data_IF_261171448570
#
_entry.id   IF_261171448570
#
_cell.length_a   1.000
_cell.length_b   1.000
_cell.length_c   1.000
_cell.angle_alpha   90.00
_cell.angle_beta   90.00
_cell.angle_gamma   90.00
#
_symmetry.space_group_name_H-M   'P 1'
#
loop_
_entity.id
_entity.type
_entity.pdbx_description
1 polymer ?
#
# COMPACT_ATOMS: atom_id res chain seq x y z
N UNK A 1 1.88 18.94 -7.83
CA UNK A 1 1.68 17.90 -6.98
C UNK A 1 2.53 17.57 -6.03
N UNK A 2 2.12 16.92 -5.26
CA UNK A 2 3.77 15.86 -4.37
C UNK A 2 4.54 14.84 -4.96
N UNK A 3 3.45 14.49 -6.08
CA UNK A 3 4.15 13.22 -6.47
C UNK A 3 4.60 13.28 -8.18
N UNK A 4 5.34 13.69 -8.46
CA UNK A 4 5.48 13.84 -10.21
C UNK A 4 5.43 12.21 -10.80
N UNK A 5 5.40 12.28 -12.08
CA UNK A 5 5.11 11.44 -13.00
C UNK A 5 6.22 11.18 -13.52
N UNK A 6 6.85 12.27 -13.55
CA UNK A 6 8.25 12.39 -14.48
C UNK A 6 9.70 11.11 -14.14
N UNK A 7 9.87 10.15 -14.08
CA UNK A 7 11.40 9.49 -14.31
C UNK A 7 12.43 10.26 -13.69
N UNK A 8 12.68 11.24 -13.91
CA UNK A 8 13.79 12.16 -13.16
C UNK A 8 13.61 12.14 -12.15
N UNK A 9 12.29 13.35 -12.10
CA UNK A 9 12.04 13.60 -10.09
C UNK A 9 11.94 12.28 -9.55
N UNK A 10 11.49 11.04 -9.86
CA UNK A 10 11.15 9.83 -8.80
C UNK A 10 12.78 9.73 -8.56
N UNK A 11 14.24 9.43 -9.45
CA UNK A 11 15.22 9.25 -9.10
C UNK A 11 16.16 10.18 -8.39
N UNK A 12 15.36 12.01 -8.74
CA UNK A 12 15.74 12.71 -8.06
C UNK A 12 15.77 12.64 -6.65
N UNK A 13 14.32 12.20 -6.61
CA UNK A 13 13.45 11.76 -4.84
C UNK A 13 14.46 10.88 -3.78
N UNK A 14 15.02 9.65 -4.92
CA UNK A 14 15.57 8.54 -4.23
C UNK A 14 16.77 9.25 -3.75
N UNK A 15 17.99 9.74 -4.60
CA UNK A 15 18.88 10.77 -4.67
C UNK A 15 18.95 11.76 -3.14
N UNK A 16 18.16 12.33 -3.34
CA UNK A 16 17.62 13.10 -2.15
C UNK A 16 17.65 12.33 -0.56
N UNK A 17 17.29 11.11 -0.97
CA UNK A 17 17.18 10.11 0.60
C UNK A 17 18.12 10.31 1.77
N UNK A 18 18.17 10.68 2.84
CA UNK A 18 18.41 10.48 3.95
C UNK A 18 18.65 9.47 4.78
N UNK A 19 19.17 8.07 4.99
CA UNK A 19 19.07 7.12 5.48
C UNK A 19 19.21 7.29 7.11
N UNK A 20 19.73 7.85 7.87
CA UNK A 20 20.09 8.35 8.83
C UNK A 20 19.30 9.23 9.50
N UNK A 21 18.73 10.53 8.58
CA UNK A 21 18.21 11.60 9.05
C UNK A 21 16.85 10.76 9.28
N UNK A 22 16.55 9.79 7.92
CA UNK A 22 14.73 8.63 7.92
C UNK A 22 14.71 8.61 9.40
N UNK A 23 15.57 7.38 9.90
CA UNK A 23 16.25 6.77 10.79
C UNK A 23 15.67 6.94 12.12
N UNK A 24 16.21 8.63 12.52
CA UNK A 24 15.42 9.44 13.60
C UNK A 24 14.37 9.88 13.74
N UNK A 25 13.83 10.35 12.34
CA UNK A 25 12.91 11.15 12.17
C UNK A 25 11.54 10.42 11.59
N UNK A 26 11.58 9.68 11.01
CA UNK A 26 10.43 9.14 10.05
C UNK A 26 9.19 8.93 11.20
N UNK A 27 8.80 8.64 12.44
CA UNK A 27 7.94 8.68 12.61
C UNK A 27 7.11 10.29 12.89
N UNK A 28 7.88 11.61 12.89
CA UNK A 28 7.30 12.93 12.96
C UNK A 28 6.46 13.50 11.34
N UNK A 29 5.33 13.91 11.65
CA UNK A 29 4.93 14.23 10.48
C UNK A 29 5.51 15.25 9.30
N UNK A 30 6.85 15.79 10.48
CA UNK A 30 7.62 16.62 9.31
C UNK A 30 9.08 15.73 9.09
N UNK A 31 9.10 14.63 9.67
CA UNK A 31 10.56 13.73 9.45
C UNK A 31 11.08 13.97 8.34
N UNK A 32 12.23 13.52 7.93
CA UNK A 32 12.08 12.89 6.70
C UNK A 32 11.74 11.29 6.86
N UNK A 33 11.10 11.45 5.25
CA UNK A 33 10.31 10.28 4.97
C UNK A 33 10.60 10.03 3.38
N UNK A 34 10.82 8.94 2.60
CA UNK A 34 11.02 9.30 1.41
C UNK A 34 9.71 9.56 0.18
N UNK A 35 8.91 9.47 0.28
CA UNK A 35 7.67 9.47 -0.47
C UNK A 35 7.78 8.88 -1.28
N UNK A 36 8.22 7.55 -1.41
CA UNK A 36 8.39 6.71 -2.14
C UNK A 36 7.43 5.80 -2.78
N UNK A 37 6.34 5.40 -1.52
CA UNK A 37 5.40 4.38 -1.77
C UNK A 37 4.29 4.49 -2.74
N UNK A 38 3.94 5.56 -3.58
CA UNK A 38 3.13 5.22 -5.09
C UNK A 38 3.75 4.68 -5.94
N UNK A 39 5.38 4.52 -6.15
CA UNK A 39 6.46 4.59 -7.41
C UNK A 39 6.62 3.08 -6.93
N UNK A 40 6.56 2.36 -5.49
CA UNK A 40 6.84 1.17 -4.86
C UNK A 40 5.43 0.24 -5.48
N UNK A 41 5.32 0.96 -4.98
CA UNK A 41 3.49 0.31 -5.28
C UNK A 41 3.00 -0.28 -6.21
N UNK A 42 3.08 0.50 -7.37
CA UNK A 42 2.90 0.39 -8.70
C UNK A 42 4.01 0.00 -9.69
N UNK A 43 5.04 -0.92 -9.16
CA UNK A 43 6.47 -1.50 -9.72
C UNK A 43 7.10 -0.33 -10.34
N UNK A 44 6.78 1.43 -10.48
CA UNK A 44 7.57 2.11 -10.95
C UNK A 44 9.07 1.86 -10.99
N UNK A 45 9.32 1.81 -9.71
CA UNK A 45 10.68 1.51 -9.49
C UNK A 45 10.69 0.20 -8.16
N UNK A 46 11.99 -0.96 -8.04
CA UNK A 46 12.11 -1.60 -7.65
C UNK A 46 12.59 -1.57 -6.15
N UNK A 47 12.03 -1.75 -4.99
CA UNK A 47 13.08 -1.73 -3.69
C UNK A 47 14.48 -1.97 -3.59
N UNK A 48 14.99 -3.11 -4.59
CA UNK A 48 16.13 -3.43 -5.11
C UNK A 48 17.62 -2.18 -5.27
N UNK A 49 16.74 -1.50 -6.36
CA UNK A 49 17.19 -0.40 -7.18
C UNK A 49 17.45 0.76 -5.84
N UNK A 50 16.37 1.13 -4.81
CA UNK A 50 16.84 2.07 -3.61
C UNK A 50 17.98 1.83 -2.98
N UNK A 51 18.19 0.28 -2.76
CA UNK A 51 19.24 -0.09 -1.50
C UNK A 51 20.25 0.28 -2.62
N UNK A 52 20.55 -0.20 -3.75
CA UNK A 52 21.73 -0.20 -4.31
C UNK A 52 22.09 0.86 -4.42
N UNK A 53 21.20 2.59 -5.14
CA UNK A 53 21.52 3.85 -5.04
C UNK A 53 22.12 4.05 -3.60
N UNK A 54 21.36 3.62 -2.40
CA UNK A 54 22.08 4.07 -1.28
C UNK A 54 23.72 3.61 -0.90
N UNK A 55 23.87 1.80 -1.35
CA UNK A 55 25.04 1.84 -1.43
C UNK A 55 25.77 2.70 -2.17
N UNK A 56 25.85 3.05 -3.73
CA UNK A 56 26.23 3.73 -4.67
C UNK A 56 26.80 5.37 -3.96
N UNK A 57 26.01 5.68 -3.23
CA UNK A 57 26.28 7.06 -2.67
C UNK A 57 26.98 6.82 -1.56
N UNK A 58 27.65 5.69 -0.93
CA UNK A 58 28.64 5.29 -0.20
C UNK A 58 28.01 5.00 1.45
N UNK A 59 26.82 4.81 1.71
CA UNK A 59 26.07 4.36 2.69
C UNK A 59 26.29 2.93 2.96
N UNK A 60 26.91 2.83 4.41
CA UNK A 60 26.75 1.81 4.90
C UNK A 60 25.62 0.79 5.37
N UNK A 61 25.56 -0.33 5.29
CA UNK A 61 24.27 -1.23 5.65
C UNK A 61 23.91 -0.49 6.94
N UNK A 62 24.16 -0.61 8.03
CA UNK A 62 23.88 -0.13 9.16
C UNK A 62 23.56 1.56 9.14
N UNK A 63 23.52 2.53 8.56
CA UNK A 63 22.99 3.54 8.00
C UNK A 63 21.79 3.29 7.85
N UNK A 64 21.45 2.69 6.66
CA UNK A 64 20.10 2.49 5.92
C UNK A 64 19.19 0.96 6.45
N UNK A 65 19.72 0.60 7.27
CA UNK A 65 19.41 -0.87 8.02
C UNK A 65 17.53 -0.18 8.56
N UNK A 66 17.06 0.66 9.09
CA UNK A 66 15.72 1.07 9.18
C UNK A 66 15.11 1.26 7.83
N UNK A 67 15.65 1.75 7.04
CA UNK A 67 14.98 1.74 5.78
C UNK A 67 14.51 0.90 5.30
N UNK A 68 15.59 -0.66 5.19
CA UNK A 68 15.90 -1.42 4.48
C UNK A 68 14.60 -2.25 5.31
N UNK A 69 14.47 -2.39 6.56
CA UNK A 69 13.55 -3.28 7.52
C UNK A 69 12.23 -2.61 6.97
N UNK A 70 12.19 -1.44 6.69
CA UNK A 70 10.49 -0.78 6.27
C UNK A 70 10.29 -1.32 4.90
N UNK A 71 10.95 -1.64 3.76
CA UNK A 71 10.64 -1.95 2.45
C UNK A 71 11.14 -3.21 2.72
N UNK A 72 11.84 -3.93 3.59
CA UNK A 72 11.11 -5.60 4.11
C UNK A 72 10.27 -5.88 4.65
N UNK A 73 9.31 -4.67 5.28
CA UNK A 73 7.58 -4.93 5.56
C UNK A 73 6.79 -5.13 4.46
N UNK A 74 6.90 -4.11 3.20
CA UNK A 74 6.34 -4.74 2.12
C UNK A 74 6.51 -5.92 1.79
N UNK A 75 7.74 -5.80 1.46
CA UNK A 75 7.78 -7.70 0.78
C UNK A 75 7.21 -8.51 1.37
N UNK A 76 7.59 -8.23 3.14
CA UNK A 76 6.60 -9.60 4.28
C UNK A 76 5.46 -9.99 3.75
N UNK A 77 4.79 -8.98 3.41
CA UNK A 77 2.89 -8.39 3.18
C UNK A 77 3.09 -8.86 1.59
N UNK A 78 3.62 -8.97 0.46
CA UNK A 78 3.22 -9.11 -0.84
C UNK A 78 3.55 -10.96 -0.57
N UNK A 79 4.87 -11.24 0.02
CA UNK A 79 4.79 -12.68 0.07
C UNK A 79 3.61 -13.73 0.87
N UNK A 80 3.36 -12.77 2.54
CA UNK A 80 2.00 -13.41 2.59
C UNK A 80 0.29 -13.55 1.85
N UNK A 81 0.26 -12.79 0.95
CA UNK A 81 -0.09 -12.42 0.04
C UNK A 81 -0.15 -13.74 -1.01
N UNK A 82 0.96 -13.80 -1.48
CA UNK A 82 1.24 -14.96 -2.45
C UNK A 82 0.85 -16.20 -1.75
N UNK A 83 1.21 -16.06 -0.52
CA UNK A 83 1.27 -18.14 -0.10
C UNK A 83 -0.29 -18.08 0.25
N UNK A 84 -1.28 -16.52 0.94
CA UNK A 84 -2.34 -17.40 1.78
C UNK A 84 -3.53 -16.30 0.74
N UNK A 85 -3.69 -16.39 -0.47
CA UNK A 85 -4.50 -15.38 -1.27
C UNK A 85 -5.46 -14.99 -1.04
N UNK A 86 -6.35 -15.70 -0.51
CA UNK A 86 -7.92 -15.77 0.13
C UNK A 86 -8.17 -15.29 1.38
N UNK A 87 -7.04 -15.61 2.66
CA UNK A 87 -7.14 -15.45 4.14
C UNK A 87 -7.01 -13.90 3.94
N UNK A 88 -6.50 -13.09 3.75
CA UNK A 88 -6.13 -11.61 4.08
C UNK A 88 -7.08 -10.98 3.43
N UNK A 89 -8.52 -11.74 2.59
CA UNK A 89 -9.53 -10.66 2.79
C UNK A 89 -10.11 -10.95 4.71
N UNK A 90 -10.14 -11.80 5.19
CA UNK A 90 -10.78 -12.34 6.73
C UNK A 90 -9.76 -12.33 7.50
N UNK A 91 -10.22 -12.16 8.97
CA UNK A 91 -9.74 -12.17 10.20
C UNK A 91 -7.91 -12.96 10.08
N UNK A 92 -7.13 -12.57 9.52
CA UNK A 92 -5.68 -13.58 9.46
C UNK A 92 -5.57 -14.75 10.48
N UNK A 93 -4.90 -14.33 11.72
CA UNK A 93 -4.81 -15.41 12.48
C UNK A 93 -6.02 -15.44 13.73
N UNK A 94 -6.94 -14.39 14.24
CA UNK A 94 -7.30 -14.57 15.23
C UNK A 94 -8.75 -13.59 14.98
N UNK A 95 -10.24 -14.01 15.38
CA UNK A 95 -11.34 -13.15 15.35
C UNK A 95 -10.76 -11.90 15.66
N UNK A 96 -11.32 -10.44 14.95
CA UNK A 96 -11.23 -9.26 15.49
C UNK A 96 -12.16 -8.97 17.12
N UNK A 97 -12.12 -8.99 18.16
CA UNK A 97 -13.18 -8.75 19.14
C UNK A 97 -12.43 -7.50 20.27
N UNK A 98 -13.66 -6.82 20.43
CA UNK A 98 -14.86 -6.79 20.17
C UNK A 98 -15.14 -5.72 18.58
N UNK A 99 -16.49 -6.02 18.11
CA UNK A 99 -16.90 -5.68 16.66
C UNK A 99 -18.05 -5.52 17.19
N UNK A 100 -18.52 -4.30 16.86
CA UNK A 100 -19.68 -3.88 16.71
C UNK A 100 -20.56 -3.38 15.94
N UNK A 101 -19.70 -3.25 14.68
CA UNK A 101 -20.21 -2.54 13.76
C UNK A 101 -19.10 -3.26 12.56
N UNK A 102 -20.00 -3.79 11.09
CA UNK A 102 -19.45 -4.23 10.70
C UNK A 102 -19.06 -3.07 9.15
N UNK A 103 -19.76 -1.74 9.33
CA UNK A 103 -19.96 -0.77 8.43
C UNK A 103 -18.71 0.07 8.50
N UNK A 104 -18.55 1.15 8.12
CA UNK A 104 -17.30 2.53 8.22
C UNK A 104 -18.08 3.07 9.04
N UNK A 105 -17.25 4.15 10.18
CA UNK A 105 -17.31 5.47 10.76
C UNK A 105 -17.86 6.30 10.13
N UNK A 106 -18.89 7.05 10.27
CA UNK A 106 -18.98 8.45 9.23
C UNK A 106 -18.18 9.51 9.41
N UNK A 107 -17.19 9.57 10.64
CA UNK A 107 -16.31 10.66 10.74
C UNK A 107 -15.27 10.39 9.40
N UNK A 108 -14.91 9.20 8.81
CA UNK A 108 -14.46 9.00 7.89
C UNK A 108 -14.68 10.05 6.70
N UNK A 109 -16.14 10.42 6.79
CA UNK A 109 -16.71 10.86 5.42
C UNK A 109 -16.13 12.33 6.33
N UNK A 110 -16.83 12.60 6.79
CA UNK A 110 -16.74 14.03 7.55
C UNK A 110 -15.77 14.82 7.77
N UNK A 111 -14.79 13.82 8.65
CA UNK A 111 -13.68 14.67 8.92
C UNK A 111 -13.61 14.95 10.09
N UNK A 112 -14.69 14.50 10.97
CA UNK A 112 -15.34 14.91 12.50
C UNK A 112 -14.75 13.79 13.79
N UNK A 113 -14.16 13.07 13.68
CA UNK A 113 -13.42 12.29 14.71
C UNK A 113 -13.38 12.91 15.73
N UNK A 114 -13.51 14.44 15.96
CA UNK A 114 -13.23 15.02 17.07
C UNK A 114 -11.09 15.04 17.38
N UNK A 115 -10.61 14.17 16.85
CA UNK A 115 -9.43 14.55 16.81
C UNK A 115 -8.47 15.53 15.60
N UNK A 116 -7.73 16.61 16.17
CA UNK A 116 -7.97 17.27 14.98
C UNK A 116 -6.95 16.36 14.18
N UNK A 117 -5.75 16.25 14.56
CA UNK A 117 -4.80 15.58 13.72
C UNK A 117 -4.94 14.78 12.68
N UNK A 118 -5.70 13.55 13.36
CA UNK A 118 -6.41 12.49 12.61
C UNK A 118 -7.39 13.46 11.43
N UNK A 119 -8.58 14.12 12.03
CA UNK A 119 -9.53 14.84 10.82
C UNK A 119 -8.57 15.55 9.71
N UNK A 120 -7.62 16.48 10.38
CA UNK A 120 -6.63 17.14 9.11
C UNK A 120 -6.03 16.31 7.94
N UNK A 121 -5.47 14.63 8.80
CA UNK A 121 -4.99 13.92 7.64
C UNK A 121 -6.03 13.10 6.98
N UNK A 122 -7.17 12.84 7.54
CA UNK A 122 -8.48 12.23 6.47
C UNK A 122 -8.73 13.47 5.67
N UNK A 123 -8.73 14.90 5.69
CA UNK A 123 -8.91 15.62 5.03
C UNK A 123 -8.08 15.80 3.79
N UNK A 124 -6.88 15.78 4.41
CA UNK A 124 -5.51 15.71 3.11
C UNK A 124 -5.33 14.12 2.68
N UNK A 125 -5.90 12.93 3.27
CA UNK A 125 -5.77 12.30 1.99
C UNK A 125 -7.09 12.03 1.25
N UNK A 126 -7.50 12.73 1.43
CA UNK A 126 -8.97 12.66 0.43
C UNK A 126 -8.58 13.71 -0.58
N UNK A 127 -7.98 14.78 -0.47
CA UNK A 127 -7.47 15.27 -1.16
C UNK A 127 -6.27 15.29 -1.86
N UNK A 128 -4.86 14.56 -1.41
CA UNK A 128 -4.04 14.72 -1.89
C UNK A 128 -3.61 13.02 -2.57
N UNK A 129 -4.02 12.35 -1.89
CA UNK A 129 -3.84 10.69 -1.41
C UNK A 129 -2.61 10.03 -1.25
N UNK A 130 -2.56 10.75 -0.07
CA UNK A 130 -1.20 10.52 0.56
C UNK A 130 -1.83 10.40 2.04
N UNK A 131 -1.54 9.31 3.35
CA UNK A 131 -1.21 9.64 4.84
C UNK A 131 0.05 8.91 5.19
N UNK A 132 0.53 9.63 6.13
CA UNK A 132 1.74 8.94 6.72
C UNK A 132 1.75 7.69 7.38
N UNK A 133 2.34 7.06 7.44
CA UNK A 133 2.56 5.55 8.17
C UNK A 133 1.80 5.52 9.59
N UNK A 134 2.19 6.46 10.27
CA UNK A 134 1.87 6.34 11.59
C UNK A 134 0.57 6.90 12.20
N UNK A 135 0.15 7.72 11.03
CA UNK A 135 -1.47 8.28 11.29
C UNK A 135 -2.14 7.50 10.71
N UNK A 136 -1.58 6.67 9.67
CA UNK A 136 -3.09 5.11 9.40
C UNK A 136 -2.61 3.85 11.14
N UNK A 137 -1.98 3.78 11.39
CA UNK A 137 -1.91 3.47 12.11
C UNK A 137 -2.83 3.79 13.94
N UNK A 138 -2.91 5.17 13.50
CA UNK A 138 -3.38 5.92 14.83
C UNK A 138 -4.96 6.08 14.62
N UNK A 139 -4.90 6.38 13.14
CA UNK A 139 -6.86 6.13 12.24
C UNK A 139 -7.33 4.56 12.62
N UNK A 140 -6.48 3.57 12.37
CA UNK A 140 -6.92 2.36 12.41
C UNK A 140 -6.83 2.06 13.95
N UNK A 141 -6.28 2.43 14.64
CA UNK A 141 -6.69 2.15 16.26
C UNK A 141 -8.05 2.96 16.79
N UNK A 142 -8.07 4.08 16.42
CA UNK A 142 -9.71 4.68 17.00
C UNK A 142 -10.41 4.27 16.08
N UNK A 143 -10.79 3.43 14.42
CA UNK A 143 -11.78 3.08 13.87
C UNK A 143 -12.03 1.70 15.17
N UNK A 144 -10.72 0.36 15.10
CA UNK A 144 -11.24 -0.95 15.30
C UNK A 144 -11.16 -0.97 16.83
N UNK A 145 -10.56 -0.17 17.74
CA UNK A 145 -10.46 -0.46 18.54
C UNK A 145 -10.91 0.16 20.00
N UNK A 146 -11.11 1.78 19.86
CA UNK A 146 -11.89 2.67 20.19
C UNK A 146 -13.32 2.78 19.77
N UNK A 147 -13.37 2.87 18.47
CA UNK A 147 -14.99 2.60 17.93
C UNK A 147 -15.54 1.48 17.72
N UNK A 148 -14.87 0.55 17.66
CA UNK A 148 -15.28 -0.84 17.58
C UNK A 148 -15.90 -1.56 15.86
N UNK A 149 -15.32 -0.64 14.83
CA UNK A 149 -15.73 -1.25 13.90
C UNK A 149 -14.74 -2.63 13.13
N UNK A 150 -15.38 -3.13 12.13
CA UNK A 150 -14.57 -4.05 11.85
C UNK A 150 -12.98 -3.47 10.80
N UNK A 151 -12.43 -4.19 10.66
CA UNK A 151 -11.23 -3.58 9.60
C UNK A 151 -11.93 -3.27 8.19
N UNK A 152 -12.51 -4.03 8.01
CA UNK A 152 -12.56 -4.31 6.29
C UNK A 152 -12.95 -2.66 5.71
N UNK A 153 -13.67 -2.46 5.75
CA UNK A 153 -14.74 -1.24 4.95
C UNK A 153 -13.60 0.40 5.32
N UNK A 154 -13.10 0.15 6.48
CA UNK A 154 -12.21 1.28 7.07
C UNK A 154 -11.00 0.93 6.19
N UNK A 155 -10.73 -0.41 5.84
CA UNK A 155 -9.45 -0.60 4.70
C UNK A 155 -9.62 -0.41 3.73
N UNK A 156 -10.85 -0.37 3.04
CA UNK A 156 -11.54 0.02 1.77
C UNK A 156 -11.14 1.31 1.60
N UNK A 157 -12.39 1.94 2.74
CA UNK A 157 -12.05 3.14 2.34
C UNK A 157 -10.76 4.25 2.43
N UNK A 158 -9.22 3.90 3.21
CA UNK A 158 -8.05 4.14 3.18
C UNK A 158 -7.68 3.60 1.63
N UNK A 159 -8.17 2.66 1.59
CA UNK A 159 -7.39 1.72 0.08
C UNK A 159 -7.88 2.45 -1.30
N UNK A 160 -9.03 3.25 -1.40
CA UNK A 160 -9.71 3.87 -2.08
C UNK A 160 -9.32 5.49 -2.12
N UNK A 161 -8.43 6.09 -1.14
CA UNK A 161 -7.76 7.18 -1.36
C UNK A 161 -6.57 7.19 -1.59
N UNK A 162 -5.47 6.08 -1.49
CA UNK A 162 -4.19 6.34 -0.91
C UNK A 162 -3.70 6.06 -2.93
N UNK A 163 -2.94 6.93 -2.88
CA UNK A 163 -1.80 6.45 -4.37
C UNK A 163 -1.39 5.38 -4.35
N UNK A 164 -0.89 4.71 -3.15
CA UNK A 164 0.17 3.84 -2.50
C UNK A 164 -0.71 2.22 -1.93
N UNK A 165 -2.19 2.72 -2.60
CA UNK A 165 -3.25 1.86 -1.91
C UNK A 165 -2.66 -0.01 -2.51
N UNK A 166 -2.03 -0.30 -1.61
CA UNK A 166 -1.68 -1.92 -2.01
C UNK A 166 -2.91 -2.81 -1.59
N UNK A 167 -3.15 -3.68 -1.64
CA UNK A 167 -3.99 -4.43 -1.39
C UNK A 167 -3.57 -5.57 0.36
N UNK A 168 -1.94 -6.23 0.14
CA UNK A 168 -1.56 -6.92 1.22
C UNK A 168 -1.01 -5.59 2.43
N UNK A 169 -0.31 -4.63 2.36
CA UNK A 169 0.46 -3.66 3.39
C UNK A 169 -0.93 -3.06 3.88
N UNK A 170 -2.12 -2.48 3.05
CA UNK A 170 -2.99 -2.44 3.54
C UNK A 170 -4.10 -2.88 4.41
N UNK A 171 -4.21 -4.06 4.38
CA UNK A 171 -5.47 -4.87 5.24
C UNK A 171 -4.80 -5.92 6.22
N UNK A 172 -3.56 -5.94 6.04
CA UNK A 172 -2.28 -6.65 6.74
C UNK A 172 -2.19 -6.13 8.06
N UNK A 173 -1.94 -4.54 7.57
CA UNK A 173 -1.68 -3.68 8.57
C UNK A 173 -2.51 -3.47 9.30
N UNK A 174 -3.99 -2.85 8.70
CA UNK A 174 -5.20 -2.85 9.42
C UNK A 174 -5.30 -3.78 10.38
N UNK A 175 -5.46 -5.13 10.07
CA UNK A 175 -5.61 -6.04 10.79
C UNK A 175 -4.30 -6.30 12.03
N UNK A 176 -3.20 -5.95 11.74
CA UNK A 176 -2.34 -6.10 12.84
C UNK A 176 -2.61 -5.09 13.73
N UNK A 177 -3.20 -3.50 13.55
CA UNK A 177 -3.63 -2.35 14.44
C UNK A 177 -4.80 -3.29 15.22
N UNK A 178 -5.73 -3.89 14.74
CA UNK A 178 -7.11 -4.50 15.39
C UNK A 178 -6.54 -5.95 16.05
N UNK A 179 -5.93 -6.40 15.92
CA UNK A 179 -5.29 -7.57 16.50
C UNK A 179 -5.74 -8.78 16.22
N UNK A 180 -6.37 -8.98 14.69
CA UNK A 180 -6.37 -10.00 14.02
C UNK A 180 -5.44 -10.55 13.47
N UNK A 181 -4.22 -9.71 12.99
CA UNK A 181 -2.89 -10.36 12.64
C UNK A 181 -1.93 -10.49 13.62
N UNK A 182 -1.87 -9.79 14.81
CA UNK A 182 -1.26 -9.92 16.37
C UNK A 182 -1.81 -10.33 17.31
N UNK A 183 -1.00 -10.38 17.80
CA UNK A 183 -1.31 -10.89 19.49
C UNK A 183 -1.90 -9.96 20.46
N UNK A 184 -1.59 -8.38 20.05
CA UNK A 184 -2.13 -7.30 20.66
C UNK A 184 -2.55 -6.51 19.63
N UNK A 185 -3.65 -5.66 20.19
CA UNK A 185 -4.10 -4.68 19.99
C UNK A 185 -3.01 -3.23 19.30
N UNK A 186 -2.85 -2.91 18.72
CA UNK A 186 -2.01 -1.53 19.19
C UNK A 186 -2.68 0.01 19.41
N UNK A 187 -2.41 0.31 20.36
CA UNK A 187 -3.46 1.48 20.68
C UNK A 187 -2.79 2.81 20.70
N UNK A 188 -3.04 3.96 20.36
CA UNK A 188 -2.57 5.39 20.93
C UNK A 188 -3.17 6.59 21.59
N UNK A 189 -2.47 7.08 22.42
CA UNK A 189 -3.14 7.97 23.01
C UNK A 189 -3.35 9.69 22.80
N UNK A 190 -3.92 10.19 22.80
CA UNK A 190 -3.61 12.09 22.95
C UNK A 190 -2.45 12.27 22.85
N UNK A 191 -1.44 12.15 23.90
CA UNK A 191 -0.03 12.34 24.11
C UNK A 191 0.68 11.79 22.63
N UNK A 192 0.80 10.67 22.58
CA UNK A 192 1.42 10.19 21.32
C UNK A 192 1.04 10.81 19.85
N UNK A 193 0.04 11.04 19.60
CA UNK A 193 -0.41 11.71 18.40
C UNK A 193 -0.20 13.49 18.59
N UNK A 194 -0.10 14.49 19.65
CA UNK A 194 0.32 15.41 19.74
C UNK A 194 1.95 15.58 19.77
N UNK A 195 2.74 14.23 19.77
CA UNK A 195 3.91 14.02 19.75
C UNK A 195 4.91 14.59 18.38
N UNK A 196 4.13 13.26 17.59
CA UNK A 196 4.39 13.45 16.31
C UNK A 196 3.64 13.81 15.22
N UNK A 197 2.62 14.66 15.38
CA UNK A 197 1.91 15.65 14.51
C UNK A 197 1.45 16.88 14.88
N UNK A 198 2.55 17.31 15.87
CA UNK A 198 2.48 18.73 15.92
C UNK A 198 1.18 19.37 16.82
N UNK A 199 1.00 18.56 17.33
CA UNK A 199 -0.80 19.07 17.72
C UNK A 199 -0.56 19.26 19.45
N UNK A 200 -1.30 20.14 20.09
CA UNK A 200 -1.77 20.27 21.68
C UNK A 200 -3.10 20.08 22.20
N UNK A 201 -3.51 19.41 21.14
CA UNK A 201 -4.73 18.83 21.92
C UNK A 201 -5.37 18.10 23.12
N UNK A 202 -6.03 18.52 24.06
CA UNK A 202 -6.19 17.51 25.15
C UNK A 202 -7.89 17.82 25.50
N UNK A 203 -8.73 16.71 26.13
CA UNK A 203 -9.75 16.38 26.54
C UNK A 203 -10.41 15.57 25.51
N UNK A 204 -9.75 15.37 24.81
CA UNK A 204 -10.53 14.13 23.93
C UNK A 204 -10.33 12.73 24.42
N UNK A 205 -11.20 11.78 23.53
CA UNK A 205 -11.74 10.72 23.83
C UNK A 205 -10.08 9.51 24.10
N UNK A 206 -9.17 10.09 23.83
CA UNK A 206 -7.98 9.52 23.90
C UNK A 206 -6.34 10.31 24.96
N UNK A 207 -7.21 11.52 25.48
CA UNK A 207 -6.88 12.15 26.65
C UNK A 207 -6.19 11.31 27.57
N UNK A 208 -5.73 10.52 27.83
CA UNK A 208 -5.90 9.31 28.77
C UNK A 208 -4.39 8.30 29.35
N UNK A 209 -4.57 7.69 30.37
CA UNK A 209 -3.60 6.33 29.99
C UNK A 209 -3.58 5.55 29.30
N UNK A 210 -2.74 4.28 28.79
CA UNK A 210 -2.96 3.07 28.19
C UNK A 210 -3.73 2.43 28.43
N UNK A 211 -3.70 2.59 30.19
CA UNK A 211 -4.50 1.35 30.99
C UNK A 211 -5.97 1.53 30.77
N UNK A 212 -6.68 2.96 30.86
CA UNK A 212 -7.36 3.45 30.96
C UNK A 212 -8.33 3.44 29.06
N UNK A 213 -8.03 3.54 28.23
CA UNK A 213 -8.12 3.27 27.34
C UNK A 213 -8.13 1.95 26.75
N UNK A 214 -7.22 1.02 27.10
CA UNK A 214 -7.86 -0.24 27.39
C UNK A 214 -8.87 -0.67 27.89
N UNK A 215 -9.04 -0.33 29.02
CA UNK A 215 -10.63 -0.32 29.86
C UNK A 215 -11.67 -0.12 29.18
N UNK A 216 -11.49 1.08 28.40
CA UNK A 216 -12.59 2.09 27.82
C UNK A 216 -13.01 0.84 26.06
N UNK A 217 -12.29 0.38 25.74
CA UNK A 217 -12.18 -0.48 24.63
C UNK A 217 -13.61 -2.13 25.00
N UNK A 218 -13.05 -1.82 26.47
CA UNK A 218 -14.25 -3.59 27.11
C UNK A 218 -15.25 -3.44 27.55
N UNK A 219 -15.28 -1.76 28.12
CA UNK A 219 -16.37 -1.09 28.62
C UNK A 219 -17.47 -0.19 27.43
N UNK A 220 -17.32 -0.54 26.16
CA UNK A 220 -18.03 0.58 25.32
C UNK A 220 -18.71 1.71 25.37
N UNK A 221 -17.25 2.76 26.08
CA UNK A 221 -18.18 3.64 26.33
C UNK A 221 -17.91 5.08 24.73
N UNK A 222 -17.49 4.50 24.00
CA UNK A 222 -17.56 5.49 22.78
C UNK A 222 -18.55 4.54 21.35
N UNK A 223 -18.95 5.72 20.98
CA UNK A 223 -20.00 5.04 19.79
C UNK A 223 -19.58 6.43 18.94
N UNK A 224 -19.51 5.87 17.17
CA UNK A 224 -19.59 6.74 16.09
C UNK A 224 -20.59 6.05 15.44
N UNK A 225 -21.09 7.23 14.86
CA UNK A 225 -22.23 6.74 13.88
C UNK A 225 -21.78 5.99 12.66
N UNK A 226 -23.03 5.19 12.60
CA UNK A 226 -21.95 4.23 11.01
C UNK A 226 -22.69 5.01 9.66
N UNK A 227 -21.83 4.83 8.72
CA UNK A 227 -22.24 5.40 7.42
C UNK A 227 -21.81 4.13 6.17
N UNK A 228 -22.83 4.12 5.10
CA UNK A 228 -22.52 3.27 3.95
C UNK A 228 -21.56 3.57 3.14
N UNK A 229 -20.52 2.93 3.41
CA UNK A 229 -19.40 3.40 2.21
C UNK A 229 -19.96 2.62 0.58
N UNK A 230 -20.01 3.51 0.01
CA UNK A 230 -20.47 3.55 -1.71
C UNK A 230 -18.85 3.81 -2.54
N UNK A 231 -17.87 2.78 -2.73
CA UNK A 231 -16.48 3.09 -3.73
C UNK A 231 -16.65 2.96 -5.04
N UNK A 232 -16.60 3.33 -5.83
CA UNK A 232 -16.52 3.13 -7.56
C UNK A 232 -15.37 3.82 -8.12
N UNK A 233 -15.03 3.00 -8.74
CA UNK A 233 -13.54 3.72 -10.35
C UNK A 233 -14.73 3.73 -11.04
N UNK A 234 -13.75 5.06 -11.96
CA UNK A 234 -14.62 5.02 -13.13
C UNK A 234 -13.45 5.44 -14.12
N UNK A 235 -13.29 4.28 -14.54
CA UNK A 235 -12.59 3.52 -15.95
C UNK A 235 -12.70 4.32 -17.00
N UNK A 236 -11.64 4.95 -17.94
CA UNK A 236 -11.56 4.88 -19.09
C UNK A 236 -12.02 4.26 -20.29
N UNK A 237 -12.36 4.91 -21.26
CA UNK A 237 -12.45 4.04 -22.31
C UNK A 237 -11.35 3.31 -23.13
N UNK A 238 -11.73 2.52 -23.69
CA UNK A 238 -10.11 1.67 -24.51
C UNK A 238 -9.80 2.67 -25.49
N UNK A 239 -8.66 2.47 -26.05
CA UNK A 239 -8.01 3.35 -26.83
C UNK A 239 -7.48 2.48 -27.61
N UNK A 240 -8.05 1.83 -28.74
CA UNK A 240 -7.52 0.66 -29.63
C UNK A 240 -6.62 1.41 -30.66
N UNK A 241 -6.14 0.87 -31.13
CA UNK A 241 -4.61 1.37 -32.19
C UNK A 241 -4.05 0.61 -33.40
N UNK A 242 -3.90 -0.92 -32.80
CA UNK A 242 -2.92 -1.47 -32.82
C UNK A 242 -3.73 -3.13 -33.36
N UNK A 243 -3.80 -3.62 -34.51
CA UNK A 243 -3.76 -4.79 -34.94
C UNK A 243 -4.12 -6.31 -34.45
N UNK A 244 -4.40 -7.44 -35.14
CA UNK A 244 -4.26 -8.41 -34.43
C UNK A 244 -3.00 -9.43 -34.60
N UNK A 245 -2.62 -10.66 -33.89
CA UNK A 245 -1.26 -11.23 -33.99
C UNK A 245 -0.11 -10.77 -33.61
N UNK A 246 -0.34 -9.80 -32.82
CA UNK A 246 1.54 -9.12 -32.55
C UNK A 246 1.47 -9.47 -31.16
N UNK A 247 2.81 -9.76 -30.47
CA UNK A 247 3.64 -9.87 -29.35
C UNK A 247 2.75 -8.68 -28.63
N UNK A 248 2.49 -8.85 -26.99
CA UNK A 248 2.02 -8.20 -25.86
C UNK A 248 2.55 -8.08 -24.83
N UNK A 249 3.06 -7.15 -24.00
CA UNK A 249 3.60 -6.57 -22.77
C UNK A 249 2.76 -6.26 -22.01
N UNK A 250 1.93 -6.86 -20.91
CA UNK A 250 0.82 -6.43 -20.00
C UNK A 250 1.38 -5.50 -18.97
N UNK A 251 0.89 -4.13 -18.77
CA UNK A 251 0.78 -3.29 -17.76
C UNK A 251 -0.78 -3.33 -17.59
N UNK A 252 -0.67 -3.61 -15.64
CA UNK A 252 -1.65 -3.22 -15.15
C UNK A 252 -1.58 -2.62 -14.08
N UNK A 253 -2.60 -1.92 -12.87
CA UNK A 253 -2.43 -1.37 -11.64
C UNK A 253 -1.33 -1.61 -10.84
N UNK A 254 -0.86 -2.74 -10.94
CA UNK A 254 0.64 -3.31 -9.94
C UNK A 254 1.53 -3.06 -10.50
N UNK A 255 1.51 -3.29 -12.02
CA UNK A 255 2.83 -2.99 -12.87
C UNK A 255 3.27 -2.35 -13.60
N UNK A 256 3.92 -1.33 -13.52
CA UNK A 256 3.26 0.31 -14.66
C UNK A 256 5.43 0.67 -14.37
N UNK A 257 6.31 -0.48 -14.62
CA UNK A 257 7.71 -0.50 -14.67
C UNK A 257 8.12 0.07 -16.36
N UNK A 258 8.27 0.67 -16.63
CA UNK A 258 9.28 1.63 -17.63
C UNK A 258 10.14 0.61 -18.37
N UNK A 259 10.43 0.16 -17.75
CA UNK A 259 11.69 -0.45 -17.78
C UNK A 259 12.20 -1.94 -18.36
N UNK A 260 10.58 -3.01 -17.79
CA UNK A 260 10.05 -3.77 -18.11
C UNK A 260 9.95 -4.12 -19.69
N UNK A 261 10.85 -4.89 -20.38
CA UNK A 261 10.56 -5.29 -21.74
C UNK A 261 10.67 -4.08 -22.41
N UNK A 262 11.08 -3.28 -22.43
CA UNK A 262 11.05 -1.90 -23.16
C UNK A 262 11.36 -1.96 -24.57
N UNK A 263 12.74 -2.48 -24.92
CA UNK A 263 13.30 -2.90 -26.03
C UNK A 263 12.90 -4.52 -26.96
N UNK A 264 11.95 -4.89 -26.22
CA UNK A 264 10.90 -6.39 -26.68
C UNK A 264 10.30 -5.44 -27.99
N UNK A 265 9.99 -6.31 -29.04
CA UNK A 265 8.87 -6.24 -30.22
C UNK A 265 7.86 -6.30 -29.76
N UNK A 266 7.48 -6.40 -28.76
CA UNK A 266 5.62 -6.43 -27.86
C UNK A 266 5.13 -5.44 -27.95
N UNK A 267 3.79 -4.79 -27.93
CA UNK A 267 3.30 -3.73 -28.14
C UNK A 267 2.94 -3.80 -26.60
N UNK A 268 2.92 -2.49 -25.96
CA UNK A 268 2.12 -2.28 -24.36
C UNK A 268 0.99 -1.94 -24.77
N UNK A 269 0.24 -2.51 -23.50
CA UNK A 269 -1.23 -2.64 -23.03
C UNK A 269 -1.47 -2.31 -21.32
N UNK A 270 -2.06 -1.34 -21.28
CA UNK A 270 -2.43 -1.29 -19.86
C UNK A 270 -3.85 -1.96 -19.70
N UNK A 271 -3.88 -2.72 -19.27
CA UNK A 271 -5.15 -3.76 -19.00
C UNK A 271 -5.55 -3.63 -17.85
N UNK A 272 -6.87 -3.28 -17.94
CA UNK A 272 -7.69 -2.38 -16.99
C UNK A 272 -9.14 -3.52 -16.95
N UNK A 273 -9.38 -4.26 -15.86
CA UNK A 273 -10.11 -5.29 -15.81
C UNK A 273 -11.30 -4.76 -14.73
N UNK A 274 -12.37 -4.44 -15.26
CA UNK A 274 -13.74 -4.11 -14.64
C UNK A 274 -13.91 -4.93 -13.33
N UNK A 275 -13.84 -6.44 -12.89
CA UNK A 275 -13.81 -7.05 -12.29
C UNK A 275 -12.69 -6.94 -11.07
N UNK A 276 -11.66 -6.74 -11.40
CA UNK A 276 -10.42 -6.35 -10.35
C UNK A 276 -10.76 -4.88 -9.87
N UNK A 277 -11.22 -3.63 -10.50
CA UNK A 277 -11.59 -2.99 -9.87
C UNK A 277 -12.91 -2.82 -8.71
N UNK A 278 -14.05 -3.46 -9.50
CA UNK A 278 -14.91 -3.65 -8.56
C UNK A 278 -14.62 -4.36 -7.10
N UNK A 279 -13.95 -4.96 -7.35
CA UNK A 279 -13.38 -6.08 -6.01
C UNK A 279 -12.50 -4.91 -4.86
N UNK A 280 -11.87 -4.34 -5.98
CA UNK A 280 -10.82 -3.19 -5.13
C UNK A 280 -11.04 -1.44 -5.75
N UNK A 281 -12.09 -1.03 -5.56
CA UNK A 281 -12.16 0.01 -6.35
C UNK A 281 -10.84 1.39 -5.56
N UNK A 282 -10.87 2.12 -6.60
CA UNK A 282 -9.88 3.23 -6.29
C UNK A 282 -10.24 4.65 -6.95
N UNK A 283 -9.84 5.49 -6.19
CA UNK A 283 -10.26 6.72 -6.33
C UNK A 283 -9.31 7.36 -7.28
N UNK A 284 -10.47 8.94 -7.82
CA UNK A 284 -9.75 9.37 -8.84
C UNK A 284 -8.37 9.64 -8.90
N UNK A 285 -7.67 10.72 -8.03
CA UNK A 285 -6.23 10.64 -7.68
C UNK A 285 -5.34 9.69 -8.02
N UNK A 286 -5.82 8.23 -7.44
CA UNK A 286 -5.23 7.00 -8.08
C UNK A 286 -5.04 6.38 -9.36
N UNK A 287 -6.31 7.04 -10.01
CA UNK A 287 -6.63 6.34 -11.25
C UNK A 287 -5.43 7.37 -12.46
N UNK A 288 -5.93 9.05 -11.92
CA UNK A 288 -5.43 9.72 -12.56
C UNK A 288 -3.42 9.88 -12.55
N UNK A 289 -3.25 9.77 -11.57
CA UNK A 289 -1.87 8.98 -11.12
C UNK A 289 -1.46 8.34 -12.19
N UNK A 290 -1.92 6.82 -12.42
CA UNK A 290 -1.60 5.66 -13.11
C UNK A 290 -1.78 6.44 -14.38
N UNK A 291 -2.89 6.53 -15.06
CA UNK A 291 -3.31 7.34 -16.66
C UNK A 291 -1.88 8.63 -16.52
N UNK A 292 -1.95 9.57 -15.90
CA UNK A 292 -0.62 10.24 -16.33
C UNK A 292 0.61 9.85 -16.46
N UNK A 293 0.88 8.46 -15.44
CA UNK A 293 2.07 7.89 -15.66
C UNK A 293 2.00 7.16 -17.15
N UNK A 294 1.41 6.92 -17.52
CA UNK A 294 1.03 5.67 -18.77
C UNK A 294 1.82 6.79 -19.93
N UNK A 295 0.73 7.70 -20.18
CA UNK A 295 1.27 8.82 -20.87
C UNK A 295 2.37 9.45 -20.96
N UNK A 296 3.24 9.62 -19.89
CA UNK A 296 4.27 10.27 -20.03
C UNK A 296 5.31 9.01 -20.19
N UNK A 297 5.04 7.95 -19.82
CA UNK A 297 6.41 7.12 -19.70
C UNK A 297 6.49 5.45 -20.18
N UNK A 298 5.48 5.30 -20.58
CA UNK A 298 4.70 3.96 -21.16
C UNK A 298 4.36 4.20 -22.39
N UNK A 299 3.45 4.96 -22.88
CA UNK A 299 2.97 5.23 -24.03
C UNK A 299 1.78 4.01 -24.40
N UNK A 300 1.58 2.71 -23.35
CA UNK A 300 0.49 1.65 -23.48
C UNK A 300 -0.96 2.36 -23.75
N UNK A 301 -1.53 1.06 -24.95
CA UNK A 301 -2.70 1.31 -25.18
C UNK A 301 -3.80 1.49 -23.99
N UNK A 302 -4.66 1.77 -23.37
CA UNK A 302 -5.77 1.42 -22.43
C UNK A 302 -6.50 0.35 -23.14
N UNK A 303 -6.70 0.09 -22.20
CA UNK A 303 -7.65 -1.76 -22.68
C UNK A 303 -8.66 -2.00 -21.64
N UNK A 304 -10.11 -0.98 -21.57
CA UNK A 304 -10.84 -1.29 -20.66
C UNK A 304 -11.74 -3.04 -20.61
N UNK A 305 -11.49 -3.78 -20.13
CA UNK A 305 -12.05 -5.16 -20.27
C UNK A 305 -11.34 -6.04 -19.94
N UNK A 306 -11.85 -7.24 -19.72
CA UNK A 306 -11.82 -8.41 -19.17
C UNK A 306 -10.50 -9.04 -19.98
N UNK A 307 -9.19 -9.66 -19.22
CA UNK A 307 -8.41 -10.38 -19.52
C UNK A 307 -8.65 -11.27 -20.81
N UNK A 308 -9.63 -11.87 -20.71
CA UNK A 308 -10.25 -13.00 -21.79
C UNK A 308 -11.01 -12.06 -22.93
N UNK A 309 -11.26 -11.08 -22.80
CA UNK A 309 -11.99 -10.27 -24.18
C UNK A 309 -10.77 -9.40 -24.79
N UNK A 310 -9.71 -9.27 -23.99
CA UNK A 310 -8.10 -9.13 -25.01
C UNK A 310 -7.64 -9.78 -25.71
N UNK A 311 -7.75 -10.98 -25.24
CA UNK A 311 -7.58 -12.18 -26.39
C UNK A 311 -8.11 -12.44 -27.54
N UNK A 312 -9.67 -12.39 -27.35
CA UNK A 312 -10.20 -11.96 -28.29
C UNK A 312 -10.25 -10.97 -29.17
N UNK A 313 -10.29 -9.99 -29.02
CA UNK A 313 -9.54 -8.76 -29.35
C UNK A 313 -8.75 -8.86 -30.36
N UNK A 314 -7.59 -8.91 -29.95
CA UNK A 314 -6.14 -9.09 -30.30
C UNK A 314 -5.86 -9.81 -30.65
N UNK A 315 -6.21 -11.34 -30.59
CA UNK A 315 -5.39 -12.25 -31.15
C UNK A 315 -3.86 -12.58 -30.57
N UNK A 316 -3.50 -12.45 -29.93
CA UNK A 316 -1.79 -12.07 -29.89
C UNK A 316 -1.05 -13.78 -29.85
N UNK A 317 -0.25 -13.51 -30.84
CA UNK A 317 0.90 -14.66 -30.69
C UNK A 317 1.65 -15.10 -29.17
N UNK A 318 1.76 -13.85 -28.74
CA UNK A 318 2.56 -14.23 -27.93
C UNK A 318 2.41 -13.10 -26.36
N UNK A 319 2.09 -13.34 -25.03
CA UNK A 319 1.74 -12.42 -23.77
C UNK A 319 2.64 -12.32 -23.17
N UNK A 320 3.39 -11.64 -22.82
CA UNK A 320 4.34 -10.93 -21.53
C UNK A 320 3.37 -10.43 -20.08
N UNK A 321 3.33 -10.46 -19.14
CA UNK A 321 3.27 -10.05 -17.62
C UNK A 321 3.99 -10.57 -16.46
N UNK A 322 3.68 -9.52 -16.08
CA UNK A 322 4.68 -9.64 -14.33
C UNK A 322 3.66 -10.33 -13.87
N UNK A 323 4.20 -11.45 -12.66
CA UNK A 323 3.73 -11.96 -11.64
C UNK A 323 2.93 -11.23 -10.59
N UNK A 324 1.65 -11.53 -10.46
CA UNK A 324 0.81 -10.32 -9.49
C UNK A 324 -0.11 -11.63 -8.67
N UNK A 325 -0.88 -11.44 -7.63
CA UNK A 325 -1.72 -12.44 -6.77
C UNK A 325 -3.23 -12.34 -7.66
N UNK A 326 -3.62 -11.10 -8.44
CA UNK A 326 -4.92 -10.77 -9.00
C UNK A 326 -4.54 -11.08 -10.51
N UNK A 327 -3.66 -11.59 -10.97
CA UNK A 327 -3.05 -12.16 -12.11
C UNK A 327 -3.78 -14.02 -12.19
N UNK A 328 -4.17 -13.85 -11.39
CA UNK A 328 -4.50 -15.47 -11.45
C UNK A 328 -5.52 -16.28 -12.64
N UNK A 329 -5.60 -15.23 -13.51
CA UNK A 329 -6.41 -15.12 -14.59
C UNK A 329 -5.90 -15.76 -15.87
N UNK A 330 -4.83 -14.97 -15.82
CA UNK A 330 -3.75 -14.66 -17.10
C UNK A 330 -2.98 -15.79 -17.86
N UNK A 331 -2.78 -15.53 -19.05
CA UNK A 331 -2.54 -17.01 -19.52
C UNK A 331 -0.95 -16.46 -20.87
N UNK A 332 -0.04 -16.55 -20.62
CA UNK A 332 0.91 -16.15 -21.32
C UNK A 332 2.22 -16.78 -20.67
N UNK A 333 3.32 -16.01 -20.68
CA UNK A 333 4.80 -15.73 -20.40
C UNK A 333 4.63 -15.30 -19.28
N UNK A 334 4.94 -15.30 -17.53
CA UNK A 334 4.88 -14.85 -16.65
C UNK A 334 6.35 -14.30 -16.57
N UNK A 335 6.89 -13.23 -16.31
CA UNK A 335 7.68 -12.83 -15.50
C UNK A 335 7.86 -12.84 -13.95
N UNK A 336 8.93 -12.81 -13.13
CA UNK A 336 8.62 -13.16 -11.85
C UNK A 336 8.84 -11.30 -11.58
N UNK A 337 8.18 -11.28 -10.53
CA UNK A 337 8.82 -9.59 -10.10
C UNK A 337 10.23 -9.56 -9.27
N UNK A 338 10.80 -8.46 -9.01
CA UNK A 338 12.05 -8.26 -7.78
C UNK A 338 11.55 -7.83 -6.78
N UNK A 339 11.95 -8.97 -6.26
CA UNK A 339 12.09 -9.13 -4.80
C UNK A 339 13.55 -8.70 -4.55
N UNK A 340 13.79 -7.89 -3.36
CA UNK A 340 14.82 -7.97 -2.52
C UNK A 340 15.84 -9.40 -1.72
N UNK A 341 15.09 -9.80 -1.71
CA UNK A 341 15.74 -11.44 -1.05
C UNK A 341 15.26 -12.63 -2.09
N UNK A 342 15.84 -13.22 -1.49
CA UNK A 342 14.94 -15.01 -2.01
C UNK A 342 14.16 -15.37 -1.54
N UNK A 343 13.31 -16.48 -1.63
CA UNK A 343 12.25 -17.10 -0.72
C UNK A 343 12.74 -17.84 0.49
N UNK A 344 12.29 -17.42 1.54
CA UNK A 344 12.94 -18.20 3.00
C UNK A 344 12.14 -18.67 3.72
N UNK A 345 11.53 -19.55 2.79
CA UNK A 345 10.47 -20.94 3.21
C UNK A 345 9.67 -19.65 4.23
N UNK A 346 9.45 -20.91 5.13
CA UNK A 346 7.84 -20.34 6.18
C UNK A 346 8.56 -19.72 7.07
N UNK A 347 7.67 -18.48 7.47
CA UNK A 347 7.73 -17.41 8.26
C UNK A 347 5.84 -17.37 8.82
N UNK A 348 5.94 -17.48 10.00
CA UNK A 348 4.59 -16.42 10.53
C UNK A 348 4.76 -15.26 11.33
N UNK A 349 6.20 -14.41 11.12
CA UNK A 349 5.78 -13.10 11.89
C UNK A 349 6.92 -12.28 10.92
N UNK A 350 6.32 -10.95 10.84
CA UNK A 350 7.77 -10.12 10.17
C UNK A 350 9.06 -10.02 10.89
N UNK A 351 9.12 -10.18 12.48
CA UNK A 351 10.04 -10.50 12.52
C UNK A 351 11.10 -12.05 12.56
N UNK A 352 10.17 -13.06 12.41
CA UNK A 352 10.61 -13.77 11.91
C UNK A 352 11.08 -14.16 10.46
N UNK A 353 10.71 -13.01 9.21
CA UNK A 353 11.17 -12.97 8.15
C UNK A 353 12.34 -12.12 8.43
N UNK A 354 12.23 -11.20 9.12
CA UNK A 354 13.27 -10.31 9.38
C UNK A 354 14.64 -11.03 9.90
N UNK A 355 14.82 -12.09 11.03
CA UNK A 355 15.64 -12.91 11.22
C UNK A 355 16.23 -13.40 9.92
N UNK A 356 15.25 -14.10 9.28
CA UNK A 356 15.75 -14.98 8.29
C UNK A 356 16.99 -14.37 7.12
N UNK A 357 16.28 -12.89 6.83
CA UNK A 357 16.97 -12.05 6.10
C UNK A 357 18.37 -12.05 6.44
N UNK A 358 18.43 -11.61 7.94
CA UNK A 358 20.28 -11.25 8.31
C UNK A 358 20.69 -12.41 8.54
N UNK A 359 20.51 -13.35 8.60
CA UNK A 359 21.40 -15.07 8.41
C UNK A 359 21.61 -14.93 6.95
N UNK A 360 20.70 -15.20 5.91
CA UNK A 360 20.98 -14.94 4.58
C UNK A 360 22.86 -13.29 4.35
N UNK A 361 22.35 -12.98 4.86
CA UNK A 361 23.00 -11.38 4.26
C UNK A 361 24.40 -11.39 4.98
N UNK A 362 24.09 -12.34 6.76
CA UNK A 362 25.83 -13.14 6.92
C UNK A 362 26.52 -14.06 6.36
N UNK A 363 26.05 -15.15 5.82
CA UNK A 363 26.40 -16.08 4.76
C UNK A 363 26.75 -15.82 3.69
N UNK A 364 26.18 -14.69 3.22
CA UNK A 364 26.76 -14.23 1.70
C UNK A 364 28.09 -13.63 1.73
N UNK A 365 28.49 -13.01 3.44
CA UNK A 365 29.37 -12.14 3.74
C UNK A 365 30.64 -12.95 4.33
N UNK A 366 30.49 -13.96 4.55
CA UNK A 366 31.31 -15.37 4.90
C UNK A 366 31.88 -15.99 3.80
#
# INVERSE_FOLDING_TARGET
>A
MIFSTSISDIWERIDKIDPIKYSSTRNYENGAVSYLSPYISRGIIQSKDIINALIEKGYKSYQFAKFEQELAWREFWQRIWQKNNLKIYSDFKHVQNPVDSWDSPAFLEDSSSGINAIDRCITSLKQDGYMHNHMRMYLSSLVCNIGRFHWKKPADWMYYYLLDGDVASNYLSWQWVAGSNASKKYIANQKNINTFFNDNQNQTILDKSYEAIEQAIYNHKYHFDDSMLVLKTKLPESTKTHGQGEKIRLYNYYNLDPTWRKDDDSIPILLLEPSVFKKHPIGENALNFMLKFNQENLNAEIFNGEFHDLIKLFSPSEIFYKEHPLNGNYKGIEDQRNWMYEDLGKYSSFFNFWKKIKKQKNEKRS
#
